data_IF_446898925817
#
_entry.id   IF_446898925817
#
_cell.length_a   1.000
_cell.length_b   1.000
_cell.length_c   1.000
_cell.angle_alpha   90.00
_cell.angle_beta   90.00
_cell.angle_gamma   90.00
#
_symmetry.space_group_name_H-M   'P 1'
#
loop_
_entity.id
_entity.type
_entity.pdbx_description
1 polymer ?
#
# COMPACT_ATOMS: atom_id res chain seq x y z
N UNK A 1 -22.78 -55.02 -38.76
CA UNK A 1 -22.27 -55.22 -37.15
C UNK A 1 -22.40 -53.46 -36.82
N UNK A 2 -23.06 -53.01 -35.72
CA UNK A 2 -23.16 -51.25 -35.83
C UNK A 2 -22.48 -51.31 -34.39
N UNK A 3 -21.58 -50.95 -34.32
CA UNK A 3 -20.93 -50.07 -32.87
C UNK A 3 -21.56 -49.22 -32.45
N UNK A 4 -22.39 -49.01 -31.46
CA UNK A 4 -23.10 -48.02 -31.00
C UNK A 4 -21.80 -47.60 -29.95
N UNK A 5 -21.30 -46.12 -30.04
CA UNK A 5 -20.51 -45.22 -29.19
C UNK A 5 -21.65 -45.14 -28.03
N UNK A 6 -21.19 -45.03 -26.95
CA UNK A 6 -21.92 -44.39 -25.98
C UNK A 6 -21.19 -42.83 -25.69
N UNK A 7 -22.11 -41.68 -25.87
CA UNK A 7 -21.33 -40.28 -25.18
C UNK A 7 -22.04 -40.14 -23.75
N UNK A 8 -20.92 -39.84 -22.89
CA UNK A 8 -20.88 -39.77 -21.14
C UNK A 8 -20.59 -38.33 -21.19
N UNK A 9 -21.96 -37.50 -20.87
CA UNK A 9 -21.55 -36.18 -20.09
C UNK A 9 -21.14 -35.65 -19.27
N UNK A 10 -19.74 -35.20 -19.43
CA UNK A 10 -19.06 -34.61 -18.29
C UNK A 10 -19.86 -33.80 -17.53
N UNK A 11 -19.69 -33.85 -16.27
CA UNK A 11 -20.55 -32.66 -15.33
C UNK A 11 -19.68 -31.50 -15.36
N UNK A 12 -20.27 -30.70 -15.77
CA UNK A 12 -19.52 -29.49 -15.59
C UNK A 12 -19.83 -28.88 -14.44
N UNK A 13 -19.07 -28.63 -13.35
CA UNK A 13 -19.07 -27.83 -11.89
C UNK A 13 -19.63 -26.39 -12.87
N UNK A 14 -20.95 -26.02 -11.78
CA UNK A 14 -21.49 -24.65 -12.13
C UNK A 14 -20.60 -23.76 -10.80
N UNK A 15 -19.44 -23.25 -11.37
CA UNK A 15 -19.18 -22.27 -10.30
C UNK A 15 -20.46 -20.89 -10.33
N UNK A 16 -20.64 -20.87 -9.18
CA UNK A 16 -21.45 -19.96 -8.42
C UNK A 16 -20.33 -18.47 -8.92
N UNK A 17 -20.89 -17.98 -9.53
CA UNK A 17 -20.34 -16.04 -9.99
C UNK A 17 -21.43 -15.73 -9.08
N UNK A 18 -21.23 -15.53 -7.81
CA UNK A 18 -21.98 -14.29 -8.12
C UNK A 18 -21.73 -12.99 -8.77
N UNK A 19 -22.85 -12.62 -9.39
CA UNK A 19 -22.73 -11.09 -10.21
C UNK A 19 -21.79 -10.17 -9.44
N UNK A 20 -20.55 -10.20 -9.82
CA UNK A 20 -19.72 -8.53 -9.36
C UNK A 20 -20.70 -7.20 -9.18
N UNK A 21 -21.41 -7.46 -10.31
CA UNK A 21 -22.21 -6.34 -10.49
C UNK A 21 -23.36 -5.75 -9.23
N UNK A 22 -23.83 -7.30 -8.69
CA UNK A 22 -24.80 -6.95 -7.59
C UNK A 22 -23.65 -6.59 -6.11
N UNK A 23 -23.00 -6.89 -5.76
CA UNK A 23 -22.18 -6.47 -5.14
C UNK A 23 -21.91 -5.33 -5.30
N UNK A 24 -21.55 -4.76 -6.70
CA UNK A 24 -20.77 -3.14 -6.42
C UNK A 24 -22.31 -2.55 -6.60
N UNK A 25 -23.70 -2.49 -7.07
CA UNK A 25 -24.87 -1.71 -6.71
C UNK A 25 -24.99 -1.65 -5.21
N UNK A 26 -24.63 -2.56 -4.21
CA UNK A 26 -24.58 -2.82 -3.35
C UNK A 26 -23.97 -1.85 -2.46
N UNK A 27 -22.94 -2.02 -2.87
CA UNK A 27 -21.95 -0.72 -2.20
C UNK A 27 -21.73 0.87 -2.70
N UNK A 28 -21.88 0.52 -4.25
CA UNK A 28 -22.43 1.82 -4.42
C UNK A 28 -23.81 2.78 -3.78
N UNK A 29 -24.89 1.71 -3.64
CA UNK A 29 -25.70 2.53 -2.65
C UNK A 29 -25.82 2.93 -1.51
N UNK A 30 -24.78 2.45 -0.50
CA UNK A 30 -24.26 2.59 1.05
C UNK A 30 -23.13 4.08 0.83
N UNK A 31 -23.29 5.03 0.51
CA UNK A 31 -22.02 5.83 0.89
C UNK A 31 -21.71 5.89 2.28
N UNK A 32 -20.61 4.77 2.55
CA UNK A 32 -20.07 4.63 3.62
C UNK A 32 -19.44 5.91 4.15
N UNK A 33 -19.39 6.56 4.60
CA UNK A 33 -18.93 7.96 4.85
C UNK A 33 -18.01 7.25 6.31
N UNK A 34 -16.39 7.53 6.43
CA UNK A 34 -15.98 7.16 7.60
C UNK A 34 -16.60 7.63 8.77
N UNK A 35 -16.52 6.83 9.60
CA UNK A 35 -16.81 6.97 10.89
C UNK A 35 -15.72 7.84 11.41
N UNK A 36 -15.83 8.71 11.43
CA UNK A 36 -14.77 9.54 12.68
C UNK A 36 -15.28 10.03 13.83
N UNK A 37 -14.77 9.37 14.85
CA UNK A 37 -14.80 10.07 16.28
C UNK A 37 -13.78 10.74 16.96
N UNK A 38 -14.35 11.39 17.25
CA UNK A 38 -13.67 12.63 18.37
C UNK A 38 -13.86 12.25 19.92
N UNK A 39 -13.18 12.09 21.07
CA UNK A 39 -12.98 11.82 22.10
C UNK A 39 -12.23 12.63 23.16
N UNK A 40 -12.64 13.96 24.21
CA UNK A 40 -12.05 13.82 25.09
C UNK A 40 -12.52 13.80 26.18
N UNK A 41 -11.42 13.79 26.90
CA UNK A 41 -11.14 12.95 28.49
C UNK A 41 -10.58 13.49 29.30
N UNK A 42 -10.24 13.86 30.33
CA UNK A 42 -9.17 14.13 31.11
C UNK A 42 -8.63 12.73 32.20
N UNK A 43 -7.55 12.77 31.99
CA UNK A 43 -6.59 11.41 32.54
C UNK A 43 -5.31 12.02 33.37
N UNK A 44 -5.79 12.64 34.66
CA UNK A 44 -5.29 13.79 35.84
C UNK A 44 -4.55 14.80 35.60
N UNK A 45 -3.40 14.51 34.98
CA UNK A 45 -2.59 15.59 34.65
C UNK A 45 -2.87 15.86 32.83
N UNK A 46 -3.49 14.97 31.96
CA UNK A 46 -3.07 15.07 31.27
C UNK A 46 -4.99 15.27 30.63
N UNK A 47 -4.96 16.36 29.37
CA UNK A 47 -6.14 16.50 28.87
C UNK A 47 -5.64 15.46 27.58
N UNK A 48 -6.43 14.17 27.32
CA UNK A 48 -6.33 13.39 26.30
C UNK A 48 -7.24 13.44 25.22
N UNK A 49 -6.99 13.20 24.01
CA UNK A 49 -7.83 13.84 22.43
C UNK A 49 -7.41 12.22 21.83
N UNK A 50 -8.65 11.89 21.75
CA UNK A 50 -8.21 10.33 21.13
C UNK A 50 -9.75 10.86 20.00
N UNK A 51 -8.66 10.51 18.91
CA UNK A 51 -10.14 10.45 17.43
C UNK A 51 -9.65 9.31 16.41
N UNK A 52 -10.73 8.41 16.42
CA UNK A 52 -11.29 7.19 15.53
C UNK A 52 -11.33 7.26 14.14
N UNK A 53 -11.27 6.80 13.20
CA UNK A 53 -11.58 6.61 11.72
C UNK A 53 -11.52 5.22 11.22
N UNK A 54 -12.56 5.11 10.88
CA UNK A 54 -12.85 3.51 10.59
C UNK A 54 -13.19 3.80 8.95
N UNK A 55 -12.89 2.92 8.40
CA UNK A 55 -13.14 2.62 6.66
C UNK A 55 -13.24 1.35 6.61
N UNK A 56 -14.12 1.26 5.52
CA UNK A 56 -14.27 -0.09 4.79
C UNK A 56 -14.17 0.25 2.98
N UNK A 57 -13.74 -0.11 2.07
CA UNK A 57 -13.24 0.24 0.76
C UNK A 57 -12.82 -0.89 -0.27
N UNK A 58 -13.28 -0.59 -1.24
CA UNK A 58 -13.26 -1.98 -2.18
C UNK A 58 -13.06 -1.10 -3.26
N UNK A 59 -12.06 -2.13 -4.62
CA UNK A 59 -11.70 -1.53 -5.92
C UNK A 59 -11.83 -2.44 -6.68
N UNK A 60 -12.17 -2.33 -7.91
CA UNK A 60 -12.15 -2.89 -9.33
C UNK A 60 -11.70 -2.43 -10.40
N UNK A 61 -11.22 -3.67 -10.99
CA UNK A 61 -10.29 -3.03 -12.44
C UNK A 61 -11.65 -3.03 -13.46
N UNK A 62 -11.90 -1.57 -14.48
CA UNK A 62 -13.05 -1.03 -15.39
C UNK A 62 -12.49 -1.19 -16.37
N UNK A 63 -11.54 -1.81 -17.04
CA UNK A 63 -11.16 -1.99 -18.54
C UNK A 63 -10.18 -2.86 -18.44
N UNK A 64 -9.89 -3.59 -19.68
CA UNK A 64 -9.49 -4.46 -19.89
C UNK A 64 -7.93 -3.90 -20.20
N UNK A 65 -6.64 -5.27 -19.66
CA UNK A 65 -5.45 -4.96 -20.39
C UNK A 65 -5.21 -4.62 -21.60
N UNK A 66 -4.24 -3.01 -21.84
CA UNK A 66 -3.70 -3.10 -23.24
C UNK A 66 -2.64 -3.99 -23.70
N UNK A 67 -3.13 -4.46 -24.81
CA UNK A 67 -1.84 -5.01 -25.52
C UNK A 67 -0.54 -4.34 -25.59
N UNK A 68 -0.66 -3.35 -25.48
CA UNK A 68 0.57 -2.38 -25.51
C UNK A 68 1.47 -2.35 -24.20
N UNK A 69 1.11 -3.44 -23.52
CA UNK A 69 1.87 -3.07 -21.94
C UNK A 69 2.04 -4.79 -21.39
N UNK A 70 1.65 -5.97 -22.76
CA UNK A 70 1.60 -7.14 -22.68
C UNK A 70 2.13 -8.10 -23.89
N UNK A 71 3.24 -8.73 -23.34
CA UNK A 71 4.64 -9.29 -24.50
C UNK A 71 3.78 -10.11 -25.01
N UNK A 72 4.38 -10.45 -26.02
CA UNK A 72 3.96 -11.60 -27.14
C UNK A 72 3.62 -12.72 -26.42
N UNK A 73 4.42 -12.85 -25.65
CA UNK A 73 5.16 -14.56 -25.04
C UNK A 73 3.79 -14.50 -23.54
N UNK A 74 3.43 -13.85 -23.10
CA UNK A 74 2.22 -13.67 -22.10
C UNK A 74 0.91 -13.62 -22.65
N UNK A 75 0.82 -13.79 -23.59
CA UNK A 75 -0.64 -12.87 -24.72
C UNK A 75 -0.42 -14.04 -25.44
N UNK A 76 -0.19 -14.79 -26.14
CA UNK A 76 -0.15 -16.01 -26.92
C UNK A 76 0.31 -15.25 -28.80
N UNK A 77 0.94 -14.03 -28.92
CA UNK A 77 1.17 -13.45 -29.84
C UNK A 77 0.60 -11.90 -30.01
N UNK A 78 -0.46 -12.10 -28.97
CA UNK A 78 -1.11 -10.27 -29.26
C UNK A 78 -0.44 -9.31 -28.30
N UNK A 79 -0.37 -9.18 -27.76
CA UNK A 79 0.75 -8.25 -27.03
C UNK A 79 1.96 -7.54 -28.08
N UNK A 80 2.63 -6.46 -27.33
CA UNK A 80 3.07 -5.85 -28.29
C UNK A 80 4.58 -5.14 -27.25
N UNK A 81 4.48 -5.39 -26.19
CA UNK A 81 5.70 -5.08 -25.22
C UNK A 81 6.98 -5.80 -25.56
N UNK A 82 7.73 -4.77 -25.38
CA UNK A 82 9.17 -5.13 -25.62
C UNK A 82 9.78 -6.16 -24.45
N UNK A 83 9.10 -6.04 -23.52
CA UNK A 83 9.82 -6.80 -21.84
C UNK A 83 8.26 -7.06 -21.25
N UNK A 84 8.70 -8.30 -20.62
CA UNK A 84 7.69 -8.47 -19.50
C UNK A 84 7.78 -8.75 -18.00
N UNK A 85 8.75 -7.37 -17.72
CA UNK A 85 9.27 -7.06 -16.61
C UNK A 85 8.16 -5.53 -16.21
N UNK A 86 7.40 -5.65 -16.70
CA UNK A 86 6.38 -4.51 -16.30
C UNK A 86 4.62 -5.28 -16.63
N UNK A 87 4.19 -6.09 -16.86
CA UNK A 87 2.96 -6.71 -17.19
C UNK A 87 2.36 -7.59 -16.45
N UNK A 88 3.03 -8.35 -14.84
CA UNK A 88 2.11 -9.13 -13.96
C UNK A 88 0.83 -8.34 -13.15
N UNK A 89 1.04 -7.04 -13.16
CA UNK A 89 -0.25 -6.50 -12.23
C UNK A 89 -1.05 -6.09 -13.41
N UNK A 90 -0.94 -6.51 -14.96
CA UNK A 90 -2.17 -6.29 -15.94
C UNK A 90 -2.62 -7.80 -16.30
N UNK A 91 -1.60 -8.78 -16.02
CA UNK A 91 -1.97 -10.21 -16.57
C UNK A 91 -3.02 -10.36 -15.10
N UNK A 92 -2.80 -10.20 -13.96
CA UNK A 92 -3.39 -10.85 -13.05
C UNK A 92 -4.56 -10.87 -12.65
N UNK A 93 -4.97 -9.41 -13.39
CA UNK A 93 -6.67 -8.68 -12.79
C UNK A 93 -7.01 -8.32 -14.65
N UNK A 94 -7.89 -8.84 -14.38
CA UNK A 94 -9.01 -8.41 -15.68
C UNK A 94 -10.21 -7.40 -15.57
N UNK A 95 -10.85 -7.11 -16.48
CA UNK A 95 -11.90 -6.28 -15.65
C UNK A 95 -13.02 -7.10 -15.38
N UNK A 96 -13.48 -5.91 -14.48
CA UNK A 96 -14.34 -6.44 -13.03
C UNK A 96 -13.71 -7.36 -11.82
N UNK A 97 -13.13 -7.79 -12.51
CA UNK A 97 -12.27 -8.18 -11.09
C UNK A 97 -12.00 -7.22 -9.97
N UNK A 98 -12.43 -7.99 -8.59
CA UNK A 98 -11.87 -7.15 -7.72
C UNK A 98 -10.56 -7.12 -6.85
N UNK A 99 -9.76 -6.11 -6.58
CA UNK A 99 -8.40 -6.46 -6.84
C UNK A 99 -8.05 -6.14 -5.07
N UNK A 100 -9.19 -5.46 -4.15
CA UNK A 100 -8.96 -4.69 -3.03
C UNK A 100 -10.47 -5.03 -2.18
N UNK A 101 -10.50 -5.35 -1.06
CA UNK A 101 -11.16 -5.33 -0.19
C UNK A 101 -11.09 -4.90 1.74
N UNK A 102 -10.76 -3.90 1.42
CA UNK A 102 -10.31 -3.47 2.99
C UNK A 102 -10.64 -2.65 3.60
N UNK A 103 -10.87 -3.05 5.02
CA UNK A 103 -11.30 -3.12 6.60
C UNK A 103 -10.24 -1.96 7.13
N UNK A 104 -10.13 -0.78 7.30
CA UNK A 104 -9.10 -0.12 8.00
C UNK A 104 -9.66 0.80 9.27
N UNK A 105 -8.49 0.53 10.33
CA UNK A 105 -8.83 1.45 11.37
C UNK A 105 -7.74 2.07 11.28
N UNK A 106 -7.86 3.61 11.87
CA UNK A 106 -6.62 4.42 12.19
C UNK A 106 -7.01 5.26 13.22
N UNK A 107 -5.97 5.35 14.50
CA UNK A 107 -6.47 6.03 15.46
C UNK A 107 -5.33 6.97 15.72
N UNK A 108 -5.64 8.17 16.54
CA UNK A 108 -4.47 9.10 17.06
C UNK A 108 -4.93 9.44 18.56
N UNK A 109 -4.18 9.38 19.31
CA UNK A 109 -4.47 9.83 20.74
C UNK A 109 -3.00 10.83 21.31
N UNK A 110 -3.30 11.46 21.36
CA UNK A 110 -2.65 12.90 21.88
C UNK A 110 -3.00 12.91 23.64
N UNK A 111 -2.06 13.32 24.40
CA UNK A 111 -2.22 13.47 25.44
C UNK A 111 -1.20 14.38 26.32
N UNK A 112 -1.34 15.31 26.78
CA UNK A 112 -1.08 17.02 26.60
C UNK A 112 -1.01 17.30 28.38
N UNK A 113 -0.35 17.78 29.03
CA UNK A 113 -0.10 18.06 29.93
C UNK A 113 0.64 19.49 30.26
N UNK A 114 -0.30 20.36 29.21
CA UNK A 114 0.01 21.79 29.48
C UNK A 114 1.17 21.79 28.94
N UNK A 115 3.10 22.09 28.98
CA UNK A 115 3.86 22.30 28.72
C UNK A 115 4.20 21.19 27.59
N UNK A 116 4.29 19.96 27.82
CA UNK A 116 4.47 18.69 27.27
C UNK A 116 3.48 17.73 26.65
N UNK A 117 3.79 16.54 25.96
CA UNK A 117 2.42 16.01 25.72
C UNK A 117 3.44 14.68 24.80
N UNK A 118 3.08 13.65 24.44
CA UNK A 118 2.60 12.32 23.92
C UNK A 118 1.62 12.31 22.81
N UNK A 119 2.35 12.08 21.47
CA UNK A 119 1.34 12.16 20.56
C UNK A 119 1.41 10.49 19.65
N UNK A 120 0.24 9.59 19.28
CA UNK A 120 0.52 8.52 19.16
C UNK A 120 -0.44 7.94 17.86
N UNK A 121 0.21 8.14 16.88
CA UNK A 121 -0.99 7.27 15.88
C UNK A 121 -0.72 5.87 15.33
N UNK A 122 -2.20 5.00 15.39
CA UNK A 122 -1.90 3.62 15.12
C UNK A 122 -2.68 3.44 14.09
N UNK A 123 -2.50 1.98 13.17
CA UNK A 123 -2.69 1.89 11.98
C UNK A 123 -3.48 0.03 11.92
N UNK A 124 -3.97 -0.55 12.07
CA UNK A 124 -4.62 -1.66 11.72
C UNK A 124 -5.22 -1.91 10.30
N UNK A 125 -5.44 -2.94 9.35
CA UNK A 125 -6.34 -3.21 8.41
C UNK A 125 -5.98 -4.70 8.09
N UNK A 126 -6.96 -5.21 7.10
CA UNK A 126 -7.03 -6.46 6.62
C UNK A 126 -7.86 -6.29 5.17
N UNK A 127 -7.05 -6.68 4.09
CA UNK A 127 -7.60 -6.78 2.85
C UNK A 127 -7.78 -7.99 2.69
N UNK A 128 -9.45 -8.25 2.32
CA UNK A 128 -9.68 -9.85 2.00
C UNK A 128 -9.58 -10.34 0.64
N UNK A 129 -9.36 -9.49 -0.15
CA UNK A 129 -8.93 -9.87 -1.68
C UNK A 129 -7.33 -9.73 -1.99
N UNK A 130 -6.87 -9.27 -1.15
CA UNK A 130 -4.89 -9.69 -1.17
C UNK A 130 -4.83 -10.86 -0.65
N UNK A 131 -5.60 -10.76 0.65
CA UNK A 131 -5.58 -12.42 1.26
C UNK A 131 -5.91 -13.53 0.89
N UNK A 132 -7.18 -14.10 0.03
CA UNK A 132 -7.51 -15.23 -0.26
C UNK A 132 -8.03 -15.11 -1.72
N UNK A 133 -7.32 -13.96 -2.96
CA UNK A 133 -7.85 -13.83 -4.34
C UNK A 133 -6.45 -14.34 -4.89
N UNK A 134 -7.15 -15.14 -5.47
CA UNK A 134 -6.30 -16.33 -6.75
C UNK A 134 -6.03 -14.91 -7.76
N UNK A 135 -5.07 -15.27 -8.17
CA UNK A 135 -4.67 -14.03 -9.37
C UNK A 135 -4.13 -15.07 -10.58
N UNK A 136 -4.91 -14.59 -11.89
CA UNK A 136 -4.26 -15.06 -12.59
C UNK A 136 -3.15 -15.66 -13.75
N UNK A 137 -2.28 -15.00 -13.47
CA UNK A 137 -0.56 -15.41 -14.04
C UNK A 137 0.30 -15.80 -12.75
N UNK A 138 0.44 -15.00 -11.82
CA UNK A 138 0.73 -14.85 -10.42
C UNK A 138 1.98 -13.76 -10.61
N UNK A 139 3.44 -14.41 -10.34
CA UNK A 139 4.77 -13.09 -9.99
C UNK A 139 5.54 -14.01 -9.45
N UNK A 140 7.17 -13.67 -9.82
CA UNK A 140 8.29 -14.46 -9.05
C UNK A 140 8.49 -15.01 -8.22
N UNK A 141 7.99 -14.72 -7.04
CA UNK A 141 8.01 -15.29 -5.75
C UNK A 141 7.07 -16.68 -6.43
N UNK A 142 6.06 -17.07 -6.89
CA UNK A 142 5.30 -17.86 -7.32
C UNK A 142 5.84 -18.94 -7.88
N UNK A 143 7.09 -18.12 -8.83
CA UNK A 143 7.41 -18.84 -9.67
C UNK A 143 6.08 -18.89 -10.90
N UNK A 144 5.67 -17.89 -11.06
CA UNK A 144 4.11 -17.52 -11.88
C UNK A 144 3.11 -18.47 -12.10
N UNK A 145 2.88 -19.06 -11.19
CA UNK A 145 1.71 -20.35 -10.68
C UNK A 145 0.50 -19.37 -11.08
N UNK A 146 -0.32 -19.68 -11.99
CA UNK A 146 -1.95 -19.15 -12.10
C UNK A 146 -2.68 -19.82 -11.64
N UNK A 147 -3.30 -18.75 -11.17
CA UNK A 147 -4.57 -19.25 -10.20
C UNK A 147 -4.05 -19.86 -8.41
N UNK A 148 -3.39 -18.89 -8.51
CA UNK A 148 -2.86 -18.91 -7.16
C UNK A 148 -2.68 -18.06 -6.20
N UNK A 149 -3.08 -17.64 -5.06
CA UNK A 149 -2.57 -16.47 -3.86
C UNK A 149 -1.61 -15.75 -4.26
N UNK A 150 -1.26 -14.72 -4.00
CA UNK A 150 -0.02 -14.20 -3.82
C UNK A 150 0.98 -14.33 -2.92
N UNK A 151 1.98 -14.91 -3.00
CA UNK A 151 3.15 -14.94 -1.82
C UNK A 151 3.41 -13.72 -1.68
N UNK A 152 3.22 -13.25 -0.81
CA UNK A 152 3.49 -11.84 0.48
C UNK A 152 4.17 -11.61 1.14
N UNK A 153 5.19 -13.00 1.28
CA UNK A 153 6.34 -12.88 2.07
C UNK A 153 7.44 -12.34 1.80
N UNK A 154 7.74 -11.49 0.93
CA UNK A 154 8.90 -10.74 0.18
C UNK A 154 8.10 -9.31 0.60
N UNK A 155 6.83 -9.09 0.68
CA UNK A 155 6.29 -7.29 0.40
C UNK A 155 7.02 -6.89 2.41
N UNK A 156 6.24 -5.85 2.22
CA UNK A 156 6.62 -4.57 3.01
C UNK A 156 5.49 -4.62 4.30
N UNK A 157 5.95 -4.93 5.51
CA UNK A 157 4.85 -4.99 6.48
C UNK A 157 4.10 -3.89 6.20
N UNK A 158 3.90 -2.83 5.92
CA UNK A 158 2.89 -1.85 4.87
C UNK A 158 2.00 -2.14 3.92
N UNK A 159 2.44 -2.95 3.35
CA UNK A 159 2.19 -3.38 2.06
C UNK A 159 1.81 -4.57 2.53
N UNK A 160 1.73 -5.54 3.38
CA UNK A 160 0.84 -7.23 3.93
C UNK A 160 -0.47 -6.75 3.58
N UNK A 161 -1.75 -7.93 3.09
CA UNK A 161 -2.97 -8.24 2.72
C UNK A 161 -3.67 -7.56 4.40
N UNK A 162 -2.68 -7.47 5.65
CA UNK A 162 -3.00 -7.49 7.02
C UNK A 162 -1.86 -6.91 7.45
N UNK A 163 -2.42 -6.17 9.06
CA UNK A 163 -1.14 -5.42 9.78
C UNK A 163 -1.75 -4.35 10.88
N UNK A 164 -0.59 -4.07 11.63
CA UNK A 164 -0.80 -3.31 12.89
C UNK A 164 0.39 -2.23 12.75
N UNK A 165 0.25 -1.21 12.44
CA UNK A 165 1.57 -0.19 12.76
C UNK A 165 1.40 0.66 13.36
N UNK A 166 2.39 1.55 13.80
CA UNK A 166 2.34 2.31 14.64
C UNK A 166 3.02 3.47 13.57
N UNK A 167 2.02 4.16 13.38
CA UNK A 167 3.20 5.06 12.28
C UNK A 167 3.59 6.55 13.14
N UNK A 168 2.93 7.40 13.68
CA UNK A 168 3.35 8.41 14.53
C UNK A 168 3.63 8.31 16.11
N UNK A 169 4.60 8.47 16.64
CA UNK A 169 5.27 8.16 17.98
C UNK A 169 6.21 8.69 18.54
N UNK A 170 5.71 10.27 18.58
CA UNK A 170 6.51 11.40 19.32
C UNK A 170 6.22 11.74 20.70
N UNK A 171 7.39 12.16 21.60
CA UNK A 171 7.18 13.13 22.91
C UNK A 171 7.28 14.71 22.05
N UNK A 172 6.69 15.82 22.58
CA UNK A 172 6.78 17.27 22.29
C UNK A 172 6.71 17.71 23.47
N UNK A 173 7.28 18.67 23.65
CA UNK A 173 7.19 20.35 24.69
C UNK A 173 7.53 21.93 24.24
N UNK A 174 6.90 22.90 24.99
CA UNK A 174 6.81 23.67 24.62
C UNK A 174 7.78 24.58 25.76
N UNK A 175 8.42 25.68 25.78
CA UNK A 175 9.19 26.58 26.85
C UNK A 175 10.01 27.71 26.33
N UNK A 176 9.69 28.50 27.32
CA UNK A 176 10.11 29.65 27.40
C UNK A 176 11.37 29.58 27.82
N UNK A 177 12.23 30.05 26.63
CA UNK A 177 13.76 31.00 26.76
C UNK A 177 13.84 32.01 26.89
N UNK A 178 13.22 32.46 28.29
CA UNK A 178 12.67 34.45 28.60
C UNK A 178 12.12 34.79 27.58
N UNK A 179 11.26 35.84 26.89
CA UNK A 179 10.49 36.05 26.08
C UNK A 179 10.13 35.17 24.84
N UNK A 180 11.33 33.93 24.74
CA UNK A 180 10.90 33.12 22.98
C UNK A 180 11.27 32.11 23.40
N UNK A 181 9.79 31.52 22.64
CA UNK A 181 9.35 30.28 22.75
C UNK A 181 10.29 29.08 22.06
N UNK A 182 10.51 28.04 22.49
CA UNK A 182 10.87 26.82 22.01
C UNK A 182 10.09 25.62 21.95
N UNK A 183 10.07 25.58 20.79
CA UNK A 183 8.94 23.90 20.60
C UNK A 183 10.51 22.72 20.29
N UNK A 184 9.81 21.65 21.15
CA UNK A 184 11.06 20.28 20.79
C UNK A 184 9.83 19.38 20.42
N UNK A 185 10.47 17.86 19.70
CA UNK A 185 9.84 16.89 19.46
C UNK A 185 10.80 16.03 19.14
N UNK A 186 10.96 14.45 19.56
CA UNK A 186 11.61 13.56 20.06
C UNK A 186 10.63 12.27 19.64
N UNK A 187 10.89 11.86 18.49
CA UNK A 187 10.44 10.28 17.77
C UNK A 187 10.13 10.09 16.77
N UNK A 188 9.34 9.20 16.20
CA UNK A 188 9.00 8.97 15.07
C UNK A 188 7.77 9.92 14.61
N UNK A 189 7.68 10.75 13.46
CA UNK A 189 6.98 12.00 13.30
C UNK A 189 7.20 11.76 11.71
N UNK A 190 6.36 12.58 11.04
CA UNK A 190 6.44 13.38 9.93
C UNK A 190 6.82 14.21 9.95
N UNK A 191 7.63 14.98 8.86
CA UNK A 191 7.82 16.54 9.28
C UNK A 191 7.69 17.15 8.31
N UNK A 192 6.67 18.14 7.78
CA UNK A 192 6.34 18.93 6.42
C UNK A 192 6.74 20.00 7.13
N UNK A 193 7.99 20.17 6.12
CA UNK A 193 8.99 21.65 6.21
C UNK A 193 8.86 22.71 4.79
N UNK A 194 7.97 23.40 5.07
CA UNK A 194 6.91 24.87 3.94
C UNK A 194 5.76 24.93 3.73
N UNK A 195 5.98 25.14 2.32
CA UNK A 195 4.26 25.42 2.60
C UNK A 195 3.54 24.05 1.06
N UNK A 196 4.78 23.60 0.68
CA UNK A 196 4.65 22.83 -0.86
C UNK A 196 4.39 21.07 0.00
N UNK A 197 3.32 20.70 -0.27
CA UNK A 197 2.60 19.45 -0.05
C UNK A 197 2.71 18.84 -1.02
N UNK A 198 2.96 19.47 -1.99
CA UNK A 198 2.63 18.53 -3.81
C UNK A 198 3.64 17.98 -4.38
N UNK A 199 4.77 18.65 -4.15
CA UNK A 199 5.78 18.72 -5.03
C UNK A 199 7.50 17.98 -3.78
N UNK A 200 7.29 16.83 -3.81
CA UNK A 200 8.36 16.19 -3.10
C UNK A 200 10.24 16.55 -3.46
N UNK A 201 10.40 17.65 -3.32
CA UNK A 201 11.70 18.19 -4.18
C UNK A 201 12.09 19.27 -2.64
N UNK A 202 12.94 19.37 -2.27
CA UNK A 202 13.83 20.23 -1.47
C UNK A 202 14.48 19.25 -0.17
N UNK A 203 13.88 19.43 0.71
CA UNK A 203 13.49 19.02 2.04
C UNK A 203 12.53 17.88 2.09
N UNK A 204 11.09 18.13 1.67
CA UNK A 204 10.21 17.21 2.06
C UNK A 204 10.86 15.99 1.69
N UNK A 205 11.71 15.39 1.25
CA UNK A 205 12.16 14.35 0.74
C UNK A 205 12.61 13.69 1.91
N UNK A 206 12.50 14.03 3.26
CA UNK A 206 13.00 13.55 4.03
C UNK A 206 12.18 12.57 4.66
N UNK A 207 11.10 12.87 4.85
CA UNK A 207 9.53 11.65 4.66
C UNK A 207 9.48 10.23 3.78
N UNK A 208 10.03 9.66 4.01
CA UNK A 208 9.54 8.46 2.36
C UNK A 208 8.00 7.81 2.34
N UNK A 209 7.69 7.29 1.54
CA UNK A 209 6.22 7.47 0.92
C UNK A 209 5.65 5.88 1.01
N UNK A 210 4.58 5.71 1.37
CA UNK A 210 3.89 4.31 1.12
C UNK A 210 3.22 4.70 -0.26
N UNK A 211 3.51 4.51 -1.84
CA UNK A 211 2.75 4.45 -2.63
C UNK A 211 1.62 3.92 -2.17
N UNK A 212 1.73 2.55 -1.89
CA UNK A 212 0.29 1.58 -1.56
C UNK A 212 -1.02 2.19 -0.93
N UNK A 213 -0.07 2.81 -0.30
CA UNK A 213 -1.31 3.64 0.85
C UNK A 213 -2.20 4.62 0.15
N UNK A 214 -1.89 5.16 -0.88
CA UNK A 214 -2.53 6.39 -1.70
C UNK A 214 -3.26 5.37 -3.02
N UNK A 215 -3.00 4.46 -3.34
CA UNK A 215 -4.19 3.43 -4.14
C UNK A 215 -5.05 2.45 -3.23
N UNK A 216 -4.66 2.67 -2.16
CA UNK A 216 -5.46 1.77 -1.65
C UNK A 216 -7.31 2.38 -1.04
N UNK A 217 -8.38 2.21 -0.85
CA UNK A 217 -9.59 2.31 -1.02
C UNK A 217 -9.69 3.36 0.09
N UNK A 218 -10.46 4.37 0.03
CA UNK A 218 -10.49 5.24 1.51
C UNK A 218 -9.14 5.58 2.22
N UNK A 219 -8.08 5.49 1.66
CA UNK A 219 -6.74 6.15 2.07
C UNK A 219 -6.48 7.47 2.43
N UNK A 220 -6.23 7.96 3.83
CA UNK A 220 -5.88 9.27 4.01
C UNK A 220 -3.95 9.29 3.66
N UNK A 221 -3.92 11.12 3.17
CA UNK A 221 -2.31 11.87 3.01
C UNK A 221 -2.14 11.23 4.30
N UNK A 222 -2.06 11.22 5.38
CA UNK A 222 -1.46 11.12 6.94
C UNK A 222 -0.72 9.51 6.88
N UNK A 223 -1.29 8.69 5.85
CA UNK A 223 -0.89 7.12 5.86
C UNK A 223 0.28 7.18 4.96
N UNK A 224 0.45 8.11 3.72
CA UNK A 224 1.26 7.99 3.55
C UNK A 224 2.48 8.69 3.24
N UNK A 225 2.50 9.55 4.35
CA UNK A 225 4.10 9.64 4.42
C UNK A 225 4.42 8.97 5.64
N UNK A 226 5.25 8.58 5.42
CA UNK A 226 6.06 7.56 6.66
C UNK A 226 6.99 8.43 7.55
N UNK A 227 5.96 8.09 8.87
CA UNK A 227 7.25 9.22 9.89
C UNK A 227 8.87 8.04 10.18
N UNK A 228 9.78 9.09 10.19
CA UNK A 228 11.08 8.47 10.45
C UNK A 228 11.41 9.17 12.06
N UNK A 229 12.09 8.28 12.36
CA UNK A 229 13.01 8.51 13.93
C UNK A 229 13.88 9.87 14.02
N UNK A 230 13.44 11.08 14.75
CA UNK A 230 14.37 12.38 14.23
C UNK A 230 13.85 13.21 15.29
N UNK A 231 14.45 14.02 16.20
CA UNK A 231 14.91 14.99 16.77
C UNK A 231 14.51 16.31 16.25
N UNK A 232 13.22 17.06 16.29
CA UNK A 232 12.85 18.24 16.06
C UNK A 232 13.10 19.68 17.12
N UNK A 233 13.38 20.53 16.23
CA UNK A 233 12.95 22.36 17.12
C UNK A 233 13.05 23.18 16.46
N UNK A 234 11.63 24.10 16.55
CA UNK A 234 11.60 25.31 16.49
C UNK A 234 11.82 26.37 17.49
N UNK A 235 12.59 27.17 17.22
CA UNK A 235 12.94 28.43 17.69
C UNK A 235 12.31 29.81 17.44
N UNK A 236 11.41 30.71 17.95
CA UNK A 236 10.89 31.89 18.11
C UNK A 236 11.94 32.91 17.75
N UNK A 237 12.72 33.32 17.26
CA UNK A 237 14.10 34.44 17.78
C UNK A 237 13.59 35.73 17.76
N UNK A 238 12.74 35.81 16.90
CA UNK A 238 11.97 37.26 16.95
C UNK A 238 10.59 37.35 16.84
N UNK A 239 9.14 38.21 16.77
CA UNK A 239 8.39 38.02 16.39
C UNK A 239 7.71 37.75 15.27
N UNK A 240 8.62 37.51 14.34
CA UNK A 240 8.39 37.20 12.95
C UNK A 240 9.91 36.33 12.55
N UNK A 241 10.45 36.15 13.41
CA UNK A 241 11.43 35.22 12.94
C UNK A 241 11.63 33.63 13.81
N UNK A 242 11.29 32.41 12.70
CA UNK A 242 11.65 31.22 13.57
C UNK A 242 12.68 30.84 13.14
N UNK A 243 13.58 29.93 13.54
CA UNK A 243 14.83 28.95 13.34
C UNK A 243 14.10 27.22 13.73
N UNK A 244 14.21 26.68 12.39
CA UNK A 244 13.51 25.49 12.62
C UNK A 244 14.92 24.55 12.10
N UNK A 245 14.79 23.49 13.16
CA UNK A 245 15.96 22.45 12.78
C UNK A 245 15.39 21.22 13.02
N UNK A 246 16.12 20.10 12.57
CA UNK A 246 15.85 18.70 12.83
C UNK A 246 16.97 17.90 12.30
N UNK A 247 17.02 16.28 13.37
CA UNK A 247 18.33 15.77 13.40
C UNK A 247 17.76 13.98 12.59
N UNK A 248 17.57 13.87 11.83
CA UNK A 248 17.51 12.31 11.19
C UNK A 248 18.18 11.63 11.88
N UNK A 249 17.79 10.30 12.75
CA UNK A 249 18.64 9.36 13.21
C UNK A 249 18.09 8.05 13.01
N UNK A 250 16.76 8.27 11.95
CA UNK A 250 16.33 6.33 12.02
C UNK A 250 16.10 6.10 10.00
N UNK A 251 16.12 5.38 9.54
CA UNK A 251 16.08 5.54 7.97
C UNK A 251 14.68 4.48 7.89
N UNK A 252 13.69 4.98 6.97
CA UNK A 252 12.93 4.02 6.80
C UNK A 252 12.89 4.36 4.39
N UNK A 253 13.04 3.02 4.23
CA UNK A 253 12.73 2.99 2.70
C UNK A 253 11.33 3.52 2.05
N UNK A 254 11.09 4.36 1.11
CA UNK A 254 10.04 4.31 0.56
C UNK A 254 8.82 3.34 -0.03
N UNK A 255 7.91 2.51 0.34
CA UNK A 255 7.06 1.68 0.01
C UNK A 255 6.43 1.66 -1.46
N UNK A 256 6.99 0.78 -2.50
CA UNK A 256 6.22 1.14 -3.84
C UNK A 256 5.01 -0.41 -3.71
N UNK A 257 4.28 -0.24 -5.03
CA UNK A 257 3.30 -1.16 -5.24
C UNK A 257 4.70 -2.60 -5.57
N UNK A 258 4.12 -3.45 -4.43
CA UNK A 258 4.77 -4.95 -4.50
C UNK A 258 4.21 -6.00 -6.01
N UNK A 259 5.41 -6.70 -6.35
CA UNK A 259 5.36 -7.79 -7.26
C UNK A 259 4.05 -8.41 -7.51
N UNK A 260 2.85 -8.31 -8.38
CA UNK A 260 2.33 -9.12 -9.12
C UNK A 260 0.87 -8.51 -8.42
N UNK A 261 1.03 -7.77 -7.44
CA UNK A 261 -0.14 -6.48 -7.48
C UNK A 261 -0.72 -5.94 -8.34
N UNK A 262 -2.11 -5.13 -8.51
CA UNK A 262 -2.61 -4.41 -9.53
C UNK A 262 -2.30 -3.41 -9.92
N UNK A 263 -1.39 -2.40 -9.42
CA UNK A 263 -0.60 -1.21 -8.86
C UNK A 263 0.87 -1.69 -9.70
N UNK A 264 1.54 -2.56 -9.59
CA UNK A 264 2.55 -3.11 -9.56
C UNK A 264 3.18 -3.29 -10.80
N UNK A 265 3.52 -1.60 -11.79
CA UNK A 265 3.44 -1.13 -12.69
C UNK A 265 5.22 -1.52 -13.52
N UNK A 266 6.01 -2.00 -12.82
CA UNK A 266 7.25 -2.86 -12.68
C UNK A 266 7.86 -3.57 -11.85
N UNK A 267 7.96 -5.22 -12.39
CA UNK A 267 7.96 -6.39 -11.55
C UNK A 267 9.77 -6.49 -11.35
N UNK A 268 10.46 -5.33 -12.07
CA UNK A 268 12.02 -5.14 -10.47
C UNK A 268 11.66 -5.04 -9.74
N UNK A 269 10.74 -4.04 -9.23
CA UNK A 269 10.62 -3.24 -7.62
C UNK A 269 9.58 -3.75 -6.76
N UNK A 270 9.80 -3.30 -5.58
CA UNK A 270 9.07 -3.95 -4.45
C UNK A 270 9.42 -5.28 -3.92
N UNK A 271 8.88 -5.71 -3.13
CA UNK A 271 8.83 -7.11 -2.69
C UNK A 271 7.69 -8.37 -3.09
N UNK A 272 9.02 -9.21 -3.21
CA UNK A 272 8.63 -10.59 -4.00
C UNK A 272 8.96 -10.64 -5.10
N UNK A 273 9.58 -9.51 -5.47
CA UNK A 273 10.36 -9.41 -6.88
C UNK A 273 11.34 -10.31 -7.10
N UNK A 274 11.62 -11.49 -6.50
CA UNK A 274 12.94 -12.12 -6.52
C UNK A 274 13.84 -12.40 -7.76
N UNK A 275 13.35 -12.32 -9.11
CA UNK A 275 13.84 -12.40 -10.42
C UNK A 275 12.82 -11.78 -11.61
N UNK A 276 13.58 -11.55 -12.69
CA UNK A 276 13.03 -11.13 -14.20
C UNK A 276 12.80 -12.19 -15.10
N UNK A 277 12.24 -11.91 -16.08
CA UNK A 277 12.49 -12.79 -17.35
C UNK A 277 12.67 -11.81 -18.49
N UNK A 278 13.88 -12.66 -19.33
CA UNK A 278 14.21 -11.55 -20.32
C UNK A 278 14.13 -11.73 -21.67
N UNK A 279 12.81 -12.76 -21.70
CA UNK A 279 12.74 -13.14 -23.53
C UNK A 279 10.90 -12.39 -23.30
N UNK A 280 10.52 -11.50 -24.34
CA UNK A 280 9.24 -11.31 -24.87
C UNK A 280 8.54 -12.14 -25.41
N UNK A 281 9.06 -13.07 -26.04
CA UNK A 281 8.71 -14.55 -26.97
C UNK A 281 8.22 -15.73 -26.14
N UNK A 282 8.51 -15.89 -24.91
CA UNK A 282 8.40 -16.93 -24.11
C UNK A 282 6.99 -16.51 -22.91
N UNK A 283 6.37 -17.23 -22.81
CA UNK A 283 5.53 -16.97 -21.26
C UNK A 283 6.46 -16.53 -20.06
N UNK A 284 6.08 -16.39 -19.13
CA UNK A 284 7.20 -16.09 -17.92
C UNK A 284 7.28 -17.31 -17.36
N UNK A 285 6.54 -18.24 -17.28
CA UNK A 285 6.20 -19.32 -16.50
C UNK A 285 7.26 -20.43 -17.35
N UNK A 286 7.30 -19.74 -18.66
CA UNK A 286 8.13 -21.07 -19.27
C UNK A 286 9.74 -20.24 -19.21
N UNK A 287 10.12 -19.40 -18.42
CA UNK A 287 11.29 -19.19 -18.15
C UNK A 287 12.03 -19.30 -17.44
N UNK A 288 11.55 -19.49 -15.75
CA UNK A 288 11.79 -19.55 -15.12
C UNK A 288 12.65 -20.98 -14.88
N UNK A 289 13.81 -20.96 -13.95
CA UNK A 289 14.41 -22.29 -13.89
C UNK A 289 15.77 -22.28 -15.40
N UNK A 290 15.59 -21.34 -16.59
CA UNK A 290 16.51 -20.87 -17.77
C UNK A 290 17.46 -20.06 -17.81
N UNK A 291 17.99 -19.85 -18.98
CA UNK A 291 19.10 -18.55 -19.19
C UNK A 291 18.22 -17.52 -19.19
N UNK A 292 17.03 -17.89 -19.43
CA UNK A 292 16.14 -16.12 -19.53
C UNK A 292 15.31 -15.59 -17.98
N UNK A 293 15.63 -16.38 -16.90
CA UNK A 293 15.95 -16.15 -16.10
C UNK A 293 16.92 -15.23 -15.01
N UNK A 294 16.88 -13.50 -14.48
CA UNK A 294 17.73 -12.83 -14.32
C UNK A 294 17.31 -12.86 -12.69
N UNK A 295 17.91 -13.44 -11.54
CA UNK A 295 17.78 -13.50 -10.53
C UNK A 295 18.26 -12.05 -9.57
N UNK A 296 17.35 -11.18 -8.55
CA UNK A 296 17.58 -10.55 -8.49
C UNK A 296 18.87 -10.50 -7.24
N UNK A 297 19.65 -9.65 -7.06
CA UNK A 297 21.17 -9.60 -6.50
C UNK A 297 20.65 -9.51 -5.19
N UNK A 298 21.44 -10.01 -3.82
CA UNK A 298 20.68 -9.83 -2.35
C UNK A 298 20.64 -8.13 -2.41
N UNK A 299 19.97 -7.73 -1.32
CA UNK A 299 20.10 -6.19 -1.28
C UNK A 299 20.90 -5.74 0.15
#
# INVERSE_FOLDING_TARGET
MNVCSKHLPQGGRRRFQPSALAFALALAGAAFTPVVSAAKFDLGPFEATFTSRLSVGASWRTEDPSHRVITPGNSAGRGQASSGTTDDGNLNYAKGDMYSLQFRGLHDLDLNAGSWGVFTRVKYWYDYEQANGEVRHGHAATNYAAGEELDLSGFQDLAQDKGFEFLDYYLYGEFDLGDKPLELRAGNMVLNWGENLFIQNGVNVVSPVDVTALRRPGSEIREALLPVGMLYANFGATYNLSVEAFYQYDWQRSILDECGTYWSSADPYGGGCNYLTASAALPDAAQVGTIFEIGRAPD
#
